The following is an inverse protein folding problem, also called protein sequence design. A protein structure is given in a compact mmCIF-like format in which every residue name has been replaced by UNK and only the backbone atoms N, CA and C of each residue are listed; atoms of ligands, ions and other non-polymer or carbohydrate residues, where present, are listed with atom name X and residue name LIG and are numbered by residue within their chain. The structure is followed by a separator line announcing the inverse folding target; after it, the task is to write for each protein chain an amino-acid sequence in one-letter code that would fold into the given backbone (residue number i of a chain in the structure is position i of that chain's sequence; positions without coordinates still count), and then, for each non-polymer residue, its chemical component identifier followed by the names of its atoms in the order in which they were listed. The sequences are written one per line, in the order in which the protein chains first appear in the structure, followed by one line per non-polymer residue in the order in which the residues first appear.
data_IF_769659850587
#
_entry.id   IF_769659850587
#
_cell.length_a   1.000
_cell.length_b   1.000
_cell.length_c   1.000
_cell.angle_alpha   90.00
_cell.angle_beta   90.00
_cell.angle_gamma   90.00
#
_symmetry.space_group_name_H-M   'P 1'
#
loop_
_entity.id
_entity.type
_entity.pdbx_description
1 polymer ?
#
# COMPACT_ATOMS: atom_id res chain seq x y z
N UNK A 1 -10.11 -12.73 10.79
CA UNK A 1 -9.20 -12.09 10.45
C UNK A 1 -10.03 -10.81 9.54
N UNK A 2 -10.39 -10.32 10.54
CA UNK A 2 -11.21 -8.49 10.32
C UNK A 2 -9.86 -7.61 9.40
N UNK A 3 -10.26 -7.00 8.09
CA UNK A 3 -9.93 -6.27 7.38
C UNK A 3 -10.57 -4.61 7.50
N UNK A 4 -9.89 -3.83 7.14
CA UNK A 4 -10.69 -2.70 6.75
C UNK A 4 -9.75 -2.15 5.58
N UNK A 5 -10.90 -1.07 5.10
CA UNK A 5 -10.58 -0.96 3.69
C UNK A 5 -10.02 0.72 3.57
N UNK A 6 -9.43 1.41 3.50
CA UNK A 6 -9.41 2.48 3.29
C UNK A 6 -10.47 3.66 2.54
N UNK A 7 -11.22 4.66 2.75
CA UNK A 7 -12.40 5.63 2.00
C UNK A 7 -11.94 5.66 0.76
N UNK A 8 -11.07 5.81 0.00
CA UNK A 8 -11.03 5.91 -1.41
C UNK A 8 -10.94 4.85 -1.88
N UNK A 9 -10.37 3.52 -1.77
CA UNK A 9 -10.68 2.53 -1.92
C UNK A 9 -12.18 2.09 -2.03
N UNK A 10 -13.06 1.79 -1.07
CA UNK A 10 -14.30 1.80 -0.78
C UNK A 10 -14.92 2.30 -1.80
N UNK A 11 -15.10 3.81 -2.01
CA UNK A 11 -15.41 4.69 -2.89
C UNK A 11 -15.30 4.26 -4.02
N UNK A 12 -13.97 4.17 -4.23
CA UNK A 12 -13.50 3.00 -5.63
C UNK A 12 -14.10 1.97 -6.27
N UNK A 13 -14.48 0.85 -5.39
CA UNK A 13 -15.15 -0.22 -5.31
C UNK A 13 -16.56 0.32 -5.69
N UNK A 14 -17.12 1.11 -4.96
CA UNK A 14 -18.68 0.88 -5.21
C UNK A 14 -19.00 1.76 -6.33
N UNK A 15 -18.11 2.54 -7.08
CA UNK A 15 -18.43 3.24 -8.35
C UNK A 15 -17.47 2.25 -9.34
N UNK A 16 -17.53 1.26 -9.48
CA UNK A 16 -16.71 0.23 -10.20
C UNK A 16 -15.35 1.23 -10.63
N UNK A 17 -14.13 2.06 -10.21
CA UNK A 17 -13.45 2.72 -10.90
C UNK A 17 -12.27 1.35 -10.50
N UNK A 18 -11.31 1.20 -11.63
CA UNK A 18 -10.45 0.69 -11.60
C UNK A 18 -9.22 0.80 -9.85
N UNK A 19 -8.61 -0.12 -9.65
CA UNK A 19 -8.26 -0.52 -8.74
C UNK A 19 -6.66 -0.72 -8.80
N UNK A 20 -5.57 -0.62 -8.28
CA UNK A 20 -4.15 -1.72 -8.69
C UNK A 20 -4.06 -1.56 -7.15
N UNK A 21 -4.17 -2.93 -6.84
CA UNK A 21 -2.95 -3.53 -5.58
C UNK A 21 -1.37 -3.56 -5.81
N UNK A 22 -1.07 -2.78 -4.48
CA UNK A 22 0.49 -3.18 -4.15
C UNK A 22 0.83 -3.99 -2.96
N UNK A 23 1.86 -4.56 -3.32
CA UNK A 23 2.41 -5.08 -1.95
C UNK A 23 2.91 -4.31 -1.32
N UNK A 24 2.95 -4.03 0.29
CA UNK A 24 4.15 -3.05 0.95
C UNK A 24 5.62 -3.31 1.24
N UNK A 25 5.93 -4.81 0.84
CA UNK A 25 7.26 -5.48 1.29
C UNK A 25 8.47 -4.92 0.24
N UNK A 26 7.69 -4.67 -0.79
CA UNK A 26 8.68 -3.44 -2.04
C UNK A 26 8.86 -2.25 -1.54
N UNK A 27 8.35 -1.63 -0.62
CA UNK A 27 8.44 -0.39 -0.73
C UNK A 27 9.60 -0.21 1.36
N UNK A 28 8.78 -1.43 2.01
CA UNK A 28 9.97 -1.28 3.43
C UNK A 28 11.56 -2.16 3.22
N UNK A 29 11.40 -3.20 2.48
CA UNK A 29 12.73 -4.09 2.63
C UNK A 29 13.50 -4.62 1.41
N UNK A 30 12.48 -4.01 0.30
CA UNK A 30 12.80 -4.54 -1.26
C UNK A 30 13.89 -2.91 -1.78
N UNK A 31 14.09 -1.97 -1.32
CA UNK A 31 14.43 -1.08 -1.96
C UNK A 31 15.43 -0.07 -0.58
N UNK A 32 16.77 0.37 -0.81
CA UNK A 32 16.64 1.40 -0.15
C UNK A 32 15.60 2.64 0.05
N UNK A 33 15.76 3.40 1.43
CA UNK A 33 15.11 3.82 1.47
C UNK A 33 14.40 5.31 0.51
N UNK A 34 15.53 5.66 0.14
CA UNK A 34 15.15 6.97 -0.71
C UNK A 34 14.77 6.61 -2.22
N UNK A 35 14.82 5.67 -2.86
CA UNK A 35 14.26 4.80 -3.82
C UNK A 35 12.84 4.31 -3.72
N UNK A 36 12.09 4.01 -2.29
CA UNK A 36 11.40 3.67 -2.12
C UNK A 36 10.17 4.52 -1.86
N UNK A 37 10.82 6.00 -1.17
CA UNK A 37 10.44 6.82 -1.45
C UNK A 37 9.53 7.62 -3.21
N UNK A 38 11.02 7.55 -3.81
CA UNK A 38 10.78 7.53 -4.99
C UNK A 38 9.90 7.17 -5.68
N UNK A 39 9.60 5.86 -5.73
CA UNK A 39 9.33 4.86 -6.38
C UNK A 39 7.45 5.09 -5.76
N UNK A 40 7.34 5.11 -4.39
CA UNK A 40 5.79 5.09 -4.14
C UNK A 40 5.32 6.31 -5.08
N UNK A 41 6.11 7.86 -4.71
CA UNK A 41 5.49 9.18 -5.08
C UNK A 41 5.47 9.17 -7.13
N UNK A 42 6.29 8.20 -7.65
CA UNK A 42 5.94 8.08 -9.03
C UNK A 42 5.47 6.89 -9.30
N UNK A 43 4.92 6.15 -8.50
CA UNK A 43 3.80 5.46 -8.50
C UNK A 43 2.33 5.84 -8.40
N UNK A 44 2.14 7.03 -7.65
CA UNK A 44 1.01 7.65 -7.25
C UNK A 44 0.95 8.76 -8.58
N UNK A 45 1.85 9.16 -9.11
CA UNK A 45 1.62 9.83 -10.07
C UNK A 45 1.13 9.07 -11.27
N UNK A 46 1.74 8.19 -11.61
CA UNK A 46 1.46 7.23 -12.73
C UNK A 46 -0.42 6.89 -12.29
N UNK A 47 -0.73 6.93 -11.23
CA UNK A 47 -2.12 6.52 -10.88
C UNK A 47 -2.59 7.50 -11.21
N UNK A 48 -2.41 8.36 -10.66
CA UNK A 48 -3.16 10.00 -10.81
C UNK A 48 -3.52 10.22 -12.41
N UNK A 49 -2.43 10.02 -13.28
CA UNK A 49 -2.95 10.14 -14.73
C UNK A 49 -3.58 8.92 -15.52
N UNK A 50 -3.20 7.82 -15.10
CA UNK A 50 -3.77 6.57 -15.69
C UNK A 50 -5.31 6.90 -14.90
N UNK A 51 -5.68 6.98 -14.05
CA UNK A 51 -7.08 7.58 -13.19
C UNK A 51 -7.44 6.48 -12.42
N UNK A 52 -6.73 5.62 -12.05
CA UNK A 52 -6.86 4.56 -11.01
C UNK A 52 -6.25 5.20 -9.59
N UNK A 53 -6.97 3.84 -8.81
CA UNK A 53 -6.81 4.40 -7.45
C UNK A 53 -5.80 3.15 -6.79
N UNK A 54 -4.89 3.77 -6.49
CA UNK A 54 -3.74 3.01 -6.02
C UNK A 54 -3.77 2.18 -4.34
N UNK A 55 -3.76 1.14 -4.16
CA UNK A 55 -4.09 0.09 -2.91
C UNK A 55 -2.98 -0.35 -2.37
N UNK A 56 -2.09 0.15 -1.55
CA UNK A 56 -1.14 -0.69 -0.95
C UNK A 56 -2.04 -1.68 0.35
N UNK A 57 -1.48 -2.59 0.24
CA UNK A 57 -1.95 -3.91 1.01
C UNK A 57 -0.48 -4.06 2.32
N UNK A 58 -1.26 -3.71 3.64
CA UNK A 58 -0.55 -4.30 4.77
C UNK A 58 -1.32 -4.69 5.74
N UNK A 59 -0.49 -5.61 6.86
CA UNK A 59 -1.17 -5.48 8.33
C UNK A 59 -0.59 -4.73 9.33
N UNK A 60 -1.53 -3.90 9.69
CA UNK A 60 -0.72 -2.84 10.80
C UNK A 60 -1.94 -3.25 11.95
N UNK A 61 -0.86 -3.50 13.16
CA UNK A 61 -1.08 -3.49 14.31
C UNK A 61 -2.15 -4.76 14.57
N UNK A 62 -1.76 -5.86 13.69
CA UNK A 62 -2.71 -7.17 13.54
C UNK A 62 -3.97 -6.84 12.72
N UNK A 63 -4.13 -5.98 12.07
CA UNK A 63 -4.88 -5.16 11.24
C UNK A 63 -4.98 -6.05 9.89
N UNK A 64 -5.00 -6.60 8.78
CA UNK A 64 -4.83 -6.46 7.20
C UNK A 64 -5.43 -5.09 6.82
N UNK A 65 -4.91 -4.42 6.03
CA UNK A 65 -5.53 -2.97 5.11
C UNK A 65 -5.21 -2.93 4.16
N UNK A 66 -6.18 -2.61 3.45
CA UNK A 66 -6.60 -2.69 2.10
C UNK A 66 -6.49 -0.76 2.04
N UNK A 67 -5.47 -0.59 1.09
CA UNK A 67 -5.05 0.98 0.76
C UNK A 67 -4.75 1.36 2.49
N UNK A 68 -3.52 2.07 2.61
CA UNK A 68 -2.51 2.88 3.73
C UNK A 68 -2.55 3.92 3.34
N UNK A 69 -2.75 5.10 3.80
CA UNK A 69 -2.55 6.29 3.53
C UNK A 69 -1.09 6.66 3.24
N UNK A 70 -0.68 7.91 2.94
CA UNK A 70 0.56 8.03 2.28
C UNK A 70 1.54 8.48 3.41
N UNK A 71 0.97 9.07 4.84
CA UNK A 71 1.55 9.51 5.64
C UNK A 71 2.25 8.13 6.46
N UNK A 72 1.15 6.98 6.14
CA UNK A 72 1.53 5.50 7.42
C UNK A 72 2.25 4.89 5.77
N UNK A 73 2.51 4.86 5.10
CA UNK A 73 3.23 4.31 4.19
C UNK A 73 4.86 4.90 4.43
N UNK A 74 5.56 6.09 4.11
CA UNK A 74 6.53 7.06 4.37
C UNK A 74 6.90 6.62 5.94
N UNK A 75 6.03 6.40 6.82
CA UNK A 75 6.58 6.40 8.22
C UNK A 75 6.94 5.16 8.17
N UNK A 76 6.19 3.83 7.68
CA UNK A 76 6.63 2.37 7.35
C UNK A 76 8.27 2.33 6.79
N UNK A 77 8.59 2.87 5.89
CA UNK A 77 10.01 3.05 5.29
C UNK A 77 10.71 4.10 6.08
N UNK A 78 10.30 5.04 6.48
CA UNK A 78 11.29 5.49 7.51
C UNK A 78 11.65 4.79 8.50
N UNK A 79 10.81 4.40 9.24
CA UNK A 79 11.26 3.21 10.32
C UNK A 79 11.44 1.68 10.30
N UNK A 80 11.68 1.46 8.85
CA UNK A 80 12.11 0.33 8.57
C UNK A 80 11.35 -0.80 9.21
N UNK A 81 9.98 -0.51 9.57
CA UNK A 81 9.40 -1.40 10.54
C UNK A 81 8.24 -1.83 9.71
N UNK A 82 8.07 -2.97 9.44
CA UNK A 82 7.78 -4.07 8.77
C UNK A 82 7.51 -5.46 9.18
N UNK A 83 7.15 -6.54 9.68
CA UNK A 83 7.85 -8.17 9.51
C UNK A 83 7.52 -8.68 8.15
N UNK A 84 8.14 -8.45 7.69
CA UNK A 84 7.43 -9.30 5.84
C UNK A 84 6.44 -10.97 6.56
N UNK A 85 5.33 -10.95 5.79
CA UNK A 85 4.15 -11.86 5.77
C UNK A 85 4.23 -12.36 4.68
N UNK A 86 4.25 -13.43 4.59
CA UNK A 86 4.26 -14.52 3.43
C UNK A 86 2.83 -15.43 3.42
N UNK A 87 1.93 -15.93 2.74
CA UNK A 87 1.12 -17.18 3.05
C UNK A 87 1.96 -18.39 3.73
N UNK A 88 1.08 -19.19 4.63
CA UNK A 88 1.87 -20.29 5.56
C UNK A 88 1.88 -21.16 4.46
N UNK A 89 2.80 -21.93 4.33
CA UNK A 89 2.69 -23.04 3.73
C UNK A 89 1.92 -23.19 2.32
N UNK A 90 2.23 -23.12 0.85
CA UNK A 90 2.02 -24.11 0.00
C UNK A 90 2.79 -24.49 -1.23
#
# INVERSE_FOLDING_TARGET
MDFQIEEKIEKALNKNKPIVAMESTLFVHGLPKESSIKLFRKLKGIAKKEQVNLAIIAILNGVLKIGITDEQIISLIEKNSLNLVNKAGT
#
